data_IF_179778727353
#
_entry.id   IF_179778727353
#
_cell.length_a   1.000
_cell.length_b   1.000
_cell.length_c   1.000
_cell.angle_alpha   90.00
_cell.angle_beta   90.00
_cell.angle_gamma   90.00
#
_symmetry.space_group_name_H-M   'P 1'
#
loop_
_entity.id
_entity.type
_entity.pdbx_description
1 polymer ?
#
# COMPACT_ATOMS: atom_id res chain seq x y z
N UNK A 1 2.52 78.02 26.09
CA UNK A 1 2.80 77.54 27.53
C UNK A 1 1.34 76.41 27.36
N UNK A 2 1.73 75.38 27.04
CA UNK A 2 0.66 74.33 26.85
C UNK A 2 0.54 72.78 27.44
N UNK A 3 -0.09 72.85 28.14
CA UNK A 3 0.00 71.35 29.38
C UNK A 3 0.19 70.26 28.58
N UNK A 4 1.31 69.31 28.98
CA UNK A 4 1.27 68.03 28.89
C UNK A 4 0.24 66.99 29.41
N UNK A 5 -0.17 66.01 28.26
CA UNK A 5 -1.37 65.60 28.67
C UNK A 5 -0.37 63.88 28.19
N UNK A 6 -0.71 63.25 29.57
CA UNK A 6 -0.40 62.07 29.64
C UNK A 6 -1.11 60.78 28.64
N UNK A 7 -0.34 59.81 27.41
CA UNK A 7 -0.82 58.95 26.64
C UNK A 7 -0.48 57.70 27.55
N UNK A 8 -1.31 57.14 28.52
CA UNK A 8 -1.25 56.10 28.90
C UNK A 8 -1.20 54.92 27.86
N UNK A 9 -0.39 54.46 27.32
CA UNK A 9 -0.54 52.98 26.77
C UNK A 9 -0.99 51.64 27.30
N UNK A 10 -1.46 51.79 27.76
CA UNK A 10 -2.00 49.65 28.34
C UNK A 10 -1.24 48.96 26.88
N UNK A 11 -0.16 48.42 27.57
CA UNK A 11 0.42 47.13 26.56
C UNK A 11 -0.82 46.11 27.56
N UNK A 12 -1.75 46.21 26.50
CA UNK A 12 -2.80 44.65 26.50
C UNK A 12 -1.83 43.43 25.76
N UNK A 13 -0.78 42.92 26.75
CA UNK A 13 -0.25 41.63 26.53
C UNK A 13 -1.35 41.03 26.52
N UNK A 14 -1.52 40.54 25.03
CA UNK A 14 -2.17 39.07 24.60
C UNK A 14 -1.33 38.40 24.20
N UNK A 15 -0.75 37.61 25.47
CA UNK A 15 -0.34 36.29 25.72
C UNK A 15 -1.72 35.54 24.88
N UNK A 16 -0.97 35.28 23.82
CA UNK A 16 -1.90 34.17 22.81
C UNK A 16 -1.21 32.88 23.50
N UNK A 17 -1.67 32.33 24.48
CA UNK A 17 -1.61 30.87 25.05
C UNK A 17 -2.45 30.19 24.72
N UNK A 18 -1.47 29.70 23.20
CA UNK A 18 -1.87 28.65 22.60
C UNK A 18 -2.44 27.35 23.51
N UNK A 19 -3.69 27.33 23.57
CA UNK A 19 -4.09 25.63 23.81
C UNK A 19 -3.79 24.86 24.16
N UNK A 20 -3.20 23.95 24.91
CA UNK A 20 -2.29 22.98 25.27
C UNK A 20 -2.24 21.74 24.83
N UNK A 21 -4.08 21.51 23.90
CA UNK A 21 -4.11 20.52 23.00
C UNK A 21 -3.10 20.13 21.68
N UNK A 22 -2.29 20.78 21.56
CA UNK A 22 -1.50 20.81 20.34
C UNK A 22 0.02 20.19 20.42
N UNK A 23 0.26 19.68 22.00
CA UNK A 23 1.36 18.55 22.51
C UNK A 23 0.62 17.72 21.88
N UNK A 24 1.19 17.09 20.36
CA UNK A 24 1.66 16.07 19.75
C UNK A 24 1.45 14.71 20.36
N UNK A 25 0.24 14.05 20.66
CA UNK A 25 0.46 13.06 21.67
C UNK A 25 2.00 12.15 21.42
N UNK A 26 3.11 12.14 21.94
CA UNK A 26 4.10 11.85 21.18
C UNK A 26 4.02 10.20 20.75
N UNK A 27 3.07 10.11 22.08
CA UNK A 27 3.18 7.83 21.59
C UNK A 27 2.44 7.81 20.88
N UNK A 28 0.55 8.45 20.32
CA UNK A 28 -0.08 8.60 19.25
C UNK A 28 1.01 8.99 17.84
N UNK A 29 1.69 9.77 18.07
CA UNK A 29 2.04 10.52 16.45
C UNK A 29 3.21 9.09 16.11
N UNK A 30 3.54 8.67 17.35
CA UNK A 30 4.44 7.44 17.10
C UNK A 30 3.97 6.28 16.51
N UNK A 31 2.72 6.17 17.05
CA UNK A 31 1.92 5.23 16.38
C UNK A 31 1.33 5.50 15.58
N UNK A 32 1.36 6.23 15.14
CA UNK A 32 0.28 6.47 13.66
C UNK A 32 1.66 6.19 12.78
N UNK A 33 3.02 7.07 12.48
CA UNK A 33 4.05 6.86 11.81
C UNK A 33 4.33 4.93 11.67
N UNK A 34 4.27 4.01 12.43
CA UNK A 34 4.50 3.06 12.46
C UNK A 34 3.56 2.29 11.75
N UNK A 35 2.04 2.77 12.23
CA UNK A 35 0.91 2.22 11.63
C UNK A 35 1.30 2.88 9.61
N UNK A 36 1.33 3.40 9.42
CA UNK A 36 1.53 4.49 8.20
C UNK A 36 2.63 3.80 7.61
N UNK A 37 3.49 3.36 7.96
CA UNK A 37 4.71 2.46 7.50
C UNK A 37 4.08 0.67 6.96
N UNK A 38 3.48 0.35 8.02
CA UNK A 38 3.25 -0.59 7.86
C UNK A 38 1.99 -1.05 6.76
N UNK A 39 0.70 -0.11 6.82
CA UNK A 39 0.21 0.21 6.03
C UNK A 39 0.20 0.18 4.62
N UNK A 40 1.36 1.35 4.49
CA UNK A 40 2.05 1.32 2.79
C UNK A 40 3.00 0.04 1.95
N UNK A 41 3.14 -0.92 3.41
CA UNK A 41 3.78 -2.03 2.72
C UNK A 41 2.55 -3.23 2.57
N UNK A 42 1.42 -2.97 3.28
CA UNK A 42 0.34 -3.79 3.08
C UNK A 42 -0.31 -3.62 1.88
N UNK A 43 -0.22 -2.23 1.17
CA UNK A 43 -1.00 -1.72 0.18
C UNK A 43 -0.32 -2.55 -0.80
N UNK A 44 1.46 -2.45 -0.71
CA UNK A 44 2.36 -2.82 -1.91
C UNK A 44 2.04 -4.21 -1.88
N UNK A 45 1.69 -5.02 -1.17
CA UNK A 45 1.28 -6.91 -1.29
C UNK A 45 0.31 -6.85 -2.09
N UNK A 46 -1.02 -6.26 -1.57
CA UNK A 46 -2.54 -6.19 -1.88
C UNK A 46 -2.40 -5.97 -3.47
N UNK A 47 -2.05 -4.50 -3.35
CA UNK A 47 -2.08 -4.07 -5.12
C UNK A 47 -1.59 -5.46 -5.76
N UNK A 48 -0.27 -5.21 -5.47
CA UNK A 48 0.79 -6.81 -6.31
C UNK A 48 -0.16 -7.72 -6.47
N UNK A 49 -0.78 -8.09 -5.39
CA UNK A 49 -1.23 -9.67 -5.47
C UNK A 49 -2.67 -9.42 -6.48
N UNK A 50 -3.72 -8.08 -6.18
CA UNK A 50 -4.61 -8.16 -7.20
C UNK A 50 -3.85 -7.46 -8.33
N UNK A 51 -3.00 -7.44 -9.21
CA UNK A 51 -2.85 -7.06 -10.55
C UNK A 51 -2.34 -8.24 -10.78
N UNK A 52 -1.54 -9.65 -9.86
CA UNK A 52 -1.21 -10.68 -10.38
C UNK A 52 -2.68 -11.84 -10.69
N UNK A 53 -3.85 -11.22 -9.91
CA UNK A 53 -5.19 -11.84 -10.17
C UNK A 53 -5.79 -11.66 -11.65
N UNK A 54 -5.91 -9.86 -11.92
CA UNK A 54 -6.02 -9.45 -13.00
C UNK A 54 -5.48 -10.27 -14.28
N UNK A 55 -4.27 -9.90 -14.09
CA UNK A 55 -3.23 -10.74 -14.98
C UNK A 55 -3.73 -12.14 -15.42
N UNK A 56 -3.96 -13.21 -14.08
CA UNK A 56 -4.65 -14.62 -14.34
C UNK A 56 -6.14 -14.55 -15.19
N UNK A 57 -6.76 -13.44 -14.46
CA UNK A 57 -8.64 -13.35 -15.29
C UNK A 57 -8.00 -13.31 -17.09
N UNK A 58 -7.15 -12.06 -17.11
CA UNK A 58 -7.34 -12.12 -18.62
C UNK A 58 -6.63 -12.71 -19.30
N UNK A 59 -5.73 -13.42 -19.16
CA UNK A 59 -4.95 -14.41 -19.51
C UNK A 59 -5.45 -15.63 -19.90
N UNK A 60 -6.34 -16.04 -18.78
CA UNK A 60 -7.18 -17.07 -19.22
C UNK A 60 -8.26 -17.03 -20.39
N UNK A 61 -8.97 -15.47 -20.44
CA UNK A 61 -10.16 -15.25 -21.13
C UNK A 61 -9.24 -14.86 -22.72
N UNK A 62 -7.40 -14.76 -23.01
CA UNK A 62 -6.88 -14.81 -24.06
C UNK A 62 -6.64 -16.32 -24.54
N UNK A 63 -6.23 -17.16 -23.46
CA UNK A 63 -6.37 -18.28 -23.59
C UNK A 63 -7.43 -19.01 -24.68
N UNK A 64 -8.26 -18.86 -24.00
CA UNK A 64 -10.21 -19.32 -24.44
C UNK A 64 -10.37 -18.39 -25.85
N UNK A 65 -9.69 -17.13 -26.08
CA UNK A 65 -9.77 -16.31 -27.58
C UNK A 65 -9.17 -17.10 -28.57
N UNK A 66 -7.82 -17.70 -28.00
CA UNK A 66 -6.92 -18.41 -28.77
C UNK A 66 -7.17 -19.60 -29.08
N UNK A 67 -7.68 -20.12 -28.55
CA UNK A 67 -8.40 -21.64 -28.72
C UNK A 67 -9.43 -21.61 -30.14
N UNK A 68 -10.52 -20.34 -29.50
CA UNK A 68 -11.49 -19.84 -30.52
C UNK A 68 -10.88 -19.12 -32.06
N UNK A 69 -9.74 -18.69 -31.90
CA UNK A 69 -9.02 -18.09 -33.07
C UNK A 69 -8.54 -19.36 -34.15
N UNK A 70 -7.90 -20.03 -33.58
CA UNK A 70 -7.27 -21.45 -34.16
C UNK A 70 -8.10 -22.38 -34.74
N UNK A 71 -9.36 -22.24 -34.14
CA UNK A 71 -10.62 -23.24 -34.56
C UNK A 71 -11.10 -22.63 -35.71
N UNK A 72 -11.18 -21.12 -35.86
CA UNK A 72 -12.15 -20.76 -36.79
C UNK A 72 -10.93 -20.61 -37.97
N UNK A 73 -9.55 -20.56 -37.93
CA UNK A 73 -8.47 -20.66 -39.08
C UNK A 73 -8.60 -21.66 -39.74
N UNK A 74 -8.76 -23.28 -38.62
CA UNK A 74 -8.90 -24.05 -38.76
C UNK A 74 -10.00 -24.85 -39.63
N UNK A 75 -11.42 -24.08 -39.56
CA UNK A 75 -12.27 -24.15 -40.42
C UNK A 75 -12.11 -23.31 -41.55
N UNK A 76 -11.79 -22.35 -41.47
CA UNK A 76 -12.00 -21.89 -43.14
C UNK A 76 -10.42 -22.09 -44.20
N UNK A 77 -9.30 -22.90 -43.62
CA UNK A 77 -8.45 -23.56 -43.83
C UNK A 77 -9.11 -25.02 -44.60
N UNK A 78 -10.02 -25.97 -43.86
CA UNK A 78 -10.60 -26.74 -44.10
C UNK A 78 -11.70 -26.94 -45.22
N UNK A 79 -12.39 -25.30 -45.23
CA UNK A 79 -13.40 -24.77 -46.37
C UNK A 79 -12.85 -24.83 -47.55
N UNK A 80 -11.46 -23.60 -47.45
CA UNK A 80 -10.87 -23.59 -48.87
C UNK A 80 -10.23 -24.58 -49.46
N UNK A 81 -9.36 -25.65 -49.10
CA UNK A 81 -9.07 -26.89 -49.36
C UNK A 81 -9.93 -27.85 -50.16
N UNK A 82 -11.12 -27.47 -50.12
CA UNK A 82 -12.65 -28.37 -50.98
C UNK A 82 -12.94 -27.69 -52.00
N UNK A 83 -12.64 -26.47 -52.37
CA UNK A 83 -12.88 -25.42 -53.59
C UNK A 83 -11.50 -24.87 -54.01
N UNK A 84 -12.14 -24.50 -55.39
CA UNK A 84 -11.10 -23.81 -56.55
C UNK A 84 -11.23 -22.40 -55.60
N UNK A 85 -9.93 -21.98 -55.84
CA UNK A 85 -9.31 -20.67 -55.72
C UNK A 85 -10.08 -19.35 -55.71
N UNK A 86 -10.52 -18.75 -54.92
CA UNK A 86 -11.08 -17.31 -54.71
C UNK A 86 -10.36 -16.38 -54.13
N UNK A 87 -10.39 -15.17 -54.43
CA UNK A 87 -9.39 -14.23 -53.94
C UNK A 87 -10.00 -13.77 -52.53
N UNK A 88 -11.60 -13.52 -52.92
CA UNK A 88 -12.08 -13.12 -51.44
C UNK A 88 -12.48 -13.98 -50.34
N UNK A 89 -12.37 -15.28 -50.73
CA UNK A 89 -11.88 -16.43 -49.69
C UNK A 89 -10.23 -16.19 -48.63
N UNK A 90 -9.10 -16.08 -49.60
CA UNK A 90 -7.66 -15.61 -49.23
C UNK A 90 -7.54 -14.88 -48.35
N UNK A 91 -8.29 -13.72 -48.61
CA UNK A 91 -8.48 -12.85 -47.63
C UNK A 91 -8.89 -12.74 -46.54
N UNK A 92 -10.20 -13.89 -46.40
CA UNK A 92 -10.68 -14.16 -44.70
C UNK A 92 -9.49 -15.20 -44.27
N UNK A 93 -9.16 -15.92 -45.19
CA UNK A 93 -7.80 -16.69 -44.42
C UNK A 93 -6.76 -15.90 -43.87
N UNK A 94 -6.09 -15.16 -44.50
CA UNK A 94 -5.36 -13.90 -44.41
C UNK A 94 -5.32 -13.21 -42.77
N UNK A 95 -6.88 -12.86 -42.83
CA UNK A 95 -7.62 -11.99 -41.79
C UNK A 95 -7.73 -12.93 -40.78
N UNK A 96 -8.30 -13.88 -40.74
CA UNK A 96 -8.21 -15.12 -39.73
C UNK A 96 -6.43 -15.39 -38.71
N UNK A 97 -5.83 -15.56 -39.72
CA UNK A 97 -4.56 -16.19 -39.75
C UNK A 97 -3.83 -14.94 -38.69
N UNK A 98 -3.95 -13.53 -39.13
CA UNK A 98 -3.90 -12.52 -38.49
C UNK A 98 -4.23 -12.33 -37.18
N UNK A 99 -5.38 -12.26 -37.04
CA UNK A 99 -6.30 -12.55 -35.65
C UNK A 99 -5.81 -13.58 -34.85
N UNK A 100 -5.38 -14.94 -35.33
CA UNK A 100 -5.08 -15.94 -34.52
C UNK A 100 -3.40 -15.59 -34.01
N UNK A 101 -2.56 -15.12 -34.93
CA UNK A 101 -1.34 -14.47 -34.67
C UNK A 101 -1.53 -13.53 -33.60
N UNK A 102 -2.46 -12.60 -33.34
CA UNK A 102 -2.31 -11.14 -32.62
C UNK A 102 -2.92 -11.77 -31.44
N UNK A 103 -3.93 -12.62 -30.91
CA UNK A 103 -4.61 -13.60 -29.96
C UNK A 103 -3.30 -14.09 -29.12
N UNK A 104 -2.63 -14.99 -30.12
CA UNK A 104 -1.60 -15.87 -29.43
C UNK A 104 -0.21 -14.97 -29.06
N UNK A 105 0.30 -13.76 -29.91
CA UNK A 105 1.31 -12.52 -28.86
C UNK A 105 0.65 -11.87 -27.95
N UNK A 106 -0.43 -11.40 -28.26
CA UNK A 106 -1.22 -11.00 -26.15
C UNK A 106 -0.94 -11.84 -25.73
N UNK A 107 -1.36 -13.41 -25.40
CA UNK A 107 -0.84 -14.34 -24.76
C UNK A 107 0.16 -14.26 -24.19
N UNK A 108 1.15 -14.70 -24.74
CA UNK A 108 2.97 -14.28 -24.39
C UNK A 108 2.87 -13.40 -23.90
N UNK A 109 2.97 -12.05 -24.25
CA UNK A 109 3.04 -10.97 -23.51
C UNK A 109 2.03 -11.07 -21.97
N UNK A 110 1.15 -11.21 -21.80
CA UNK A 110 0.64 -11.01 -20.79
C UNK A 110 0.97 -12.53 -19.87
N UNK A 111 1.27 -13.30 -20.52
CA UNK A 111 2.36 -14.55 -19.81
C UNK A 111 3.96 -14.28 -18.78
N UNK A 112 4.42 -13.21 -19.61
CA UNK A 112 5.80 -12.72 -19.39
C UNK A 112 5.65 -11.84 -18.26
N UNK A 113 4.23 -10.56 -18.59
CA UNK A 113 3.86 -10.00 -17.34
C UNK A 113 3.26 -10.31 -15.98
N UNK A 114 2.76 -11.73 -15.91
CA UNK A 114 2.15 -12.77 -14.80
C UNK A 114 3.18 -13.21 -14.20
N UNK A 115 4.41 -13.38 -15.08
CA UNK A 115 5.99 -14.08 -14.35
C UNK A 115 6.70 -13.04 -13.52
N UNK A 116 6.92 -11.79 -14.43
CA UNK A 116 7.00 -10.71 -13.41
C UNK A 116 6.72 -10.27 -12.11
N UNK A 117 5.12 -9.90 -12.44
CA UNK A 117 4.37 -9.94 -11.74
C UNK A 117 4.48 -10.91 -10.25
N UNK A 118 4.64 -12.24 -10.35
CA UNK A 118 4.55 -12.95 -9.61
C UNK A 118 5.62 -13.17 -8.81
N UNK A 119 6.89 -12.60 -9.70
CA UNK A 119 8.04 -12.39 -8.96
C UNK A 119 8.03 -10.92 -8.22
N UNK A 120 7.13 -10.63 -8.28
CA UNK A 120 7.19 -9.16 -7.20
C UNK A 120 6.48 -9.53 -5.87
N UNK A 121 5.80 -10.93 -6.43
CA UNK A 121 4.96 -10.60 -4.86
C UNK A 121 5.50 -11.58 -3.77
N UNK A 122 7.05 -12.20 -3.97
CA UNK A 122 8.34 -12.16 -2.96
C UNK A 122 8.85 -10.91 -2.07
N UNK A 123 9.63 -9.97 -2.62
CA UNK A 123 9.58 -9.16 -2.11
C UNK A 123 8.78 -8.29 -1.44
N UNK A 124 7.60 -8.09 -1.89
CA UNK A 124 6.81 -7.25 -1.56
C UNK A 124 6.07 -8.10 -0.21
N UNK A 125 5.80 -9.00 -0.12
CA UNK A 125 5.75 -9.67 1.28
C UNK A 125 6.79 -9.75 2.41
N UNK A 126 7.56 -9.92 1.84
CA UNK A 126 9.24 -9.74 2.48
C UNK A 126 9.84 -8.51 3.52
N UNK A 127 9.48 -7.60 2.44
CA UNK A 127 9.13 -5.79 2.93
C UNK A 127 7.71 -5.88 4.30
N UNK A 128 6.73 -6.45 4.31
CA UNK A 128 5.46 -5.97 4.81
C UNK A 128 6.13 -7.07 6.33
N UNK A 129 6.98 -7.83 6.36
CA UNK A 129 7.14 -8.76 7.45
C UNK A 129 8.42 -7.96 7.98
N UNK A 130 9.54 -7.33 6.97
CA UNK A 130 10.36 -6.50 7.94
C UNK A 130 9.74 -5.59 8.43
N UNK A 131 9.04 -4.84 7.89
CA UNK A 131 8.84 -3.27 8.52
C UNK A 131 7.94 -4.59 9.98
N UNK A 132 7.26 -5.64 9.98
CA UNK A 132 6.32 -5.64 10.93
C UNK A 132 7.44 -6.52 12.18
N UNK A 133 8.62 -6.59 11.76
CA UNK A 133 9.64 -7.59 12.51
C UNK A 133 10.34 -5.93 13.13
N UNK A 134 10.60 -5.23 12.74
CA UNK A 134 11.29 -4.02 12.93
C UNK A 134 10.80 -3.34 14.35
N UNK A 135 9.07 -3.10 14.21
CA UNK A 135 8.04 -2.31 15.60
C UNK A 135 7.59 -3.51 16.39
N UNK A 136 7.59 -5.19 16.01
CA UNK A 136 6.75 -5.84 16.48
C UNK A 136 7.04 -6.01 18.16
N UNK A 137 8.39 -5.94 18.58
CA UNK A 137 8.70 -5.73 20.19
C UNK A 137 8.17 -4.64 20.84
N UNK A 138 7.52 -3.49 20.45
CA UNK A 138 6.90 -2.52 21.00
C UNK A 138 5.27 -2.17 20.28
N UNK A 139 4.85 -2.37 18.94
CA UNK A 139 3.63 -2.46 18.62
C UNK A 139 3.06 -4.18 17.91
N UNK A 140 1.68 -4.20 18.28
CA UNK A 140 0.96 -5.53 17.66
C UNK A 140 0.31 -4.76 16.98
N UNK A 141 -0.28 -5.93 15.84
CA UNK A 141 -1.23 -5.97 14.90
C UNK A 141 -1.96 -6.86 15.15
N UNK A 142 -3.55 -6.05 15.47
CA UNK A 142 -4.68 -6.45 15.87
C UNK A 142 -5.85 -6.76 15.13
N UNK A 143 -6.29 -7.47 15.00
CA UNK A 143 -7.32 -8.04 13.87
C UNK A 143 -9.10 -7.40 13.95
N UNK A 144 -9.00 -6.37 13.17
CA UNK A 144 -10.68 -5.71 13.35
C UNK A 144 -11.81 -6.90 13.06
N UNK A 145 -12.70 -7.55 13.68
CA UNK A 145 -13.61 -8.26 12.87
C UNK A 145 -14.70 -7.33 11.86
N UNK A 146 -15.31 -6.18 12.55
CA UNK A 146 -16.16 -5.40 12.10
C UNK A 146 -15.47 -4.05 11.23
N UNK A 147 -14.35 -4.05 10.48
CA UNK A 147 -13.81 -3.05 10.14
C UNK A 147 -14.79 -2.82 8.69
N UNK A 148 -15.89 -1.39 9.33
CA UNK A 148 -17.06 -0.53 7.87
C UNK A 148 -15.94 0.01 6.53
N UNK A 149 -16.89 -0.65 5.96
CA UNK A 149 -16.51 0.00 4.80
C UNK A 149 -16.09 1.00 4.10
N UNK A 150 -13.82 -0.07 4.06
CA UNK A 150 -13.21 1.30 3.74
C UNK A 150 -12.40 1.04 4.60
N UNK A 151 -12.38 0.74 5.74
CA UNK A 151 -11.19 0.47 7.06
C UNK A 151 -9.97 -0.84 6.93
N UNK A 152 -9.29 -0.45 7.06
CA UNK A 152 -8.10 -1.65 7.14
C UNK A 152 -8.39 -2.85 8.11
N UNK A 153 -8.32 -3.97 7.70
CA UNK A 153 -8.78 -4.95 8.39
C UNK A 153 -7.66 -5.19 9.92
N UNK A 154 -6.93 -4.04 10.33
CA UNK A 154 -5.97 -4.57 11.05
C UNK A 154 -5.70 -2.41 11.84
N UNK A 155 -5.29 -2.88 12.99
CA UNK A 155 -4.78 -1.67 13.83
C UNK A 155 -3.44 -2.15 14.16
N UNK A 156 -2.75 -0.86 14.53
CA UNK A 156 -1.03 -1.24 14.83
C UNK A 156 -1.46 -0.12 16.96
N UNK A 157 -1.35 -1.45 17.50
CA UNK A 157 -1.19 -1.10 19.06
C UNK A 157 -0.17 -1.08 19.62
N UNK A 158 0.06 -0.11 20.80
CA UNK A 158 1.07 -0.66 21.56
C UNK A 158 0.70 -1.85 22.17
N UNK A 159 2.02 -3.56 22.44
CA UNK A 159 1.45 -3.80 23.58
C UNK A 159 1.48 -3.62 24.72
N UNK A 160 2.22 -2.70 25.19
CA UNK A 160 1.65 -1.74 26.83
C UNK A 160 0.28 -1.19 27.10
N UNK A 161 -0.32 -1.62 27.50
CA UNK A 161 -1.59 -1.37 27.68
C UNK A 161 -1.22 0.03 28.18
N UNK A 162 -1.81 1.37 28.05
CA UNK A 162 -2.21 2.47 28.77
C UNK A 162 -3.36 2.74 29.45
N UNK A 163 -3.59 3.71 30.40
CA UNK A 163 -4.93 3.95 30.74
C UNK A 163 -5.34 5.25 30.27
N UNK A 164 -6.30 5.17 29.91
CA UNK A 164 -7.38 6.67 28.96
C UNK A 164 -6.62 8.27 29.52
N UNK A 165 -6.01 8.36 30.50
CA UNK A 165 -5.72 9.24 31.32
C UNK A 165 -4.41 9.79 31.31
N UNK A 166 -3.44 9.39 30.91
CA UNK A 166 -1.98 9.61 31.45
C UNK A 166 -1.59 10.04 30.34
N UNK A 167 -0.91 11.14 29.83
CA UNK A 167 -0.54 11.45 28.87
C UNK A 167 1.28 10.94 28.79
N UNK A 168 1.82 10.66 29.87
CA UNK A 168 2.71 9.85 30.22
C UNK A 168 2.55 8.81 30.73
N UNK A 169 2.30 7.58 29.78
CA UNK A 169 2.69 6.49 30.00
C UNK A 169 3.98 5.92 29.71
N UNK A 170 5.25 5.72 30.52
CA UNK A 170 6.28 5.16 29.95
C UNK A 170 6.26 3.43 29.99
N UNK A 171 7.08 3.43 28.69
CA UNK A 171 7.36 2.09 28.31
C UNK A 171 8.41 1.50 29.26
N UNK A 172 7.78 0.05 29.24
CA UNK A 172 9.29 -0.51 29.91
C UNK A 172 10.63 -0.80 29.64
N UNK A 173 11.67 -0.10 30.11
CA UNK A 173 12.86 -0.11 29.66
C UNK A 173 13.55 -0.71 28.47
N UNK A 174 13.07 -2.10 28.33
CA UNK A 174 13.40 -2.95 26.81
C UNK A 174 12.58 -2.46 25.97
N UNK A 175 11.15 -2.10 25.97
CA UNK A 175 10.26 -1.33 24.64
C UNK A 175 10.79 0.22 24.12
N UNK A 176 11.17 0.46 25.38
CA UNK A 176 12.49 1.99 25.47
C UNK A 176 13.47 1.77 24.25
N UNK A 177 14.31 0.73 24.34
CA UNK A 177 15.37 0.19 23.74
C UNK A 177 15.03 0.30 22.58
N UNK A 178 14.13 -1.09 22.05
CA UNK A 178 13.83 -1.50 21.25
C UNK A 178 13.14 -0.03 20.01
N UNK A 179 12.41 1.14 21.56
CA UNK A 179 11.98 2.16 20.56
C UNK A 179 13.02 3.22 19.69
N UNK A 180 13.89 3.04 20.63
CA UNK A 180 15.20 3.88 19.74
C UNK A 180 16.36 3.52 19.14
N UNK A 181 16.00 1.50 18.74
CA UNK A 181 16.45 1.08 17.60
C UNK A 181 15.49 1.28 16.66
N UNK A 182 14.22 1.15 16.78
CA UNK A 182 13.51 1.29 15.90
C UNK A 182 13.98 2.70 14.34
N UNK A 183 13.88 1.89 13.20
CA UNK A 183 14.31 2.37 11.80
C UNK A 183 12.93 2.17 10.87
N UNK A 184 12.28 3.65 10.70
CA UNK A 184 11.14 3.09 9.53
C UNK A 184 12.24 3.98 8.01
N UNK A 185 12.19 3.20 6.97
CA UNK A 185 12.82 3.41 5.98
C UNK A 185 14.33 3.90 6.75
N UNK A 186 14.99 3.74 7.04
CA UNK A 186 16.33 4.14 7.87
C UNK A 186 16.52 5.06 8.40
N UNK A 187 15.46 5.41 8.85
CA UNK A 187 15.65 6.87 10.31
C UNK A 187 14.53 6.21 11.47
N UNK A 188 14.95 6.70 12.36
CA UNK A 188 14.61 7.50 14.18
C UNK A 188 13.24 8.24 13.53
N UNK A 189 11.76 7.78 13.68
CA UNK A 189 10.90 8.65 13.22
C UNK A 189 11.02 9.77 14.97
N UNK A 190 10.53 11.02 14.30
CA UNK A 190 10.91 12.04 15.53
C UNK A 190 10.08 12.31 16.54
N UNK A 191 8.19 11.14 16.36
CA UNK A 191 7.55 11.58 17.26
C UNK A 191 8.04 10.43 18.45
N UNK A 192 8.53 8.94 17.81
CA UNK A 192 9.15 7.43 18.50
C UNK A 192 10.15 8.13 19.48
N UNK A 193 11.05 9.21 18.74
CA UNK A 193 12.17 9.98 19.83
C UNK A 193 11.95 10.91 20.95
N UNK A 194 10.94 11.46 20.61
CA UNK A 194 10.49 12.38 21.31
C UNK A 194 9.31 11.34 22.60
N UNK A 195 8.38 10.48 22.14
CA UNK A 195 8.30 9.67 23.14
C UNK A 195 9.12 8.96 24.39
N UNK A 196 10.34 8.26 23.74
CA UNK A 196 11.34 7.81 24.37
C UNK A 196 11.76 8.84 25.63
N UNK A 197 12.05 10.23 25.20
CA UNK A 197 12.49 10.93 25.76
C UNK A 197 11.80 11.04 27.05
N UNK A 198 10.72 10.94 26.51
CA UNK A 198 9.33 11.37 27.47
C UNK A 198 9.43 10.05 28.60
N UNK A 199 9.55 9.01 28.58
CA UNK A 199 9.10 8.28 29.15
C UNK A 199 10.56 7.44 30.16
N UNK A 200 11.31 8.16 30.63
CA UNK A 200 12.84 8.17 30.72
C UNK A 200 12.67 8.93 32.13
N UNK A 201 11.84 8.94 32.75
CA UNK A 201 11.33 9.63 33.95
C UNK A 201 11.57 8.78 35.08
#
# INVERSE_FOLDING_TARGET
>A
MIMLNAIWLWLVSTASGVPVEYQVNAREGCRQIVAGAYVQAYDERERTLAYVATLKEQLSALKTASIKAKQELSTIESALAKQNYDIDKASKLDMAAANARAVLDQTVEYQKMLNEAEKAVIPARQREQDIKRQFGKVFEIEMVKDNGKGGYPFRVVYRTACPKYRALCPLPADQQDELQALRIDGTLPEPCRKYVGQSKI
#
